data_IF_634415801762
#
_entry.id   IF_634415801762
#
_cell.length_a   1.000
_cell.length_b   1.000
_cell.length_c   1.000
_cell.angle_alpha   90.00
_cell.angle_beta   90.00
_cell.angle_gamma   90.00
#
_symmetry.space_group_name_H-M   'P 1'
#
loop_
_entity.id
_entity.type
_entity.pdbx_description
1 polymer ?
#
# COMPACT_ATOMS: atom_id res chain seq x y z
N UNK A 1 -4.34 38.57 10.09
CA UNK A 1 -4.36 37.49 9.34
C UNK A 1 -3.55 36.51 10.66
N UNK A 2 -4.51 35.68 11.27
CA UNK A 2 -3.56 34.42 11.94
C UNK A 2 -2.86 34.06 11.06
N UNK A 3 -1.49 33.61 10.93
CA UNK A 3 -0.77 32.41 10.60
C UNK A 3 -1.21 31.50 11.73
N UNK A 4 -1.66 30.37 11.09
CA UNK A 4 -2.07 29.50 11.91
C UNK A 4 -0.54 28.75 11.85
N UNK A 5 0.11 28.50 12.98
CA UNK A 5 1.44 27.87 13.06
C UNK A 5 0.71 26.67 13.46
N UNK A 6 1.42 25.95 12.24
CA UNK A 6 1.22 24.40 11.96
C UNK A 6 2.70 23.95 13.36
N UNK A 7 1.44 22.74 14.31
CA UNK A 7 2.07 22.14 15.24
C UNK A 7 3.23 21.13 14.78
N UNK A 8 4.78 21.44 15.53
CA UNK A 8 5.75 20.73 14.68
C UNK A 8 6.29 20.01 16.09
N UNK A 9 6.68 18.70 15.83
CA UNK A 9 7.07 17.46 16.68
C UNK A 9 8.46 16.86 16.52
N UNK A 10 9.34 16.93 16.90
CA UNK A 10 10.61 15.99 17.14
C UNK A 10 10.68 14.93 17.41
N UNK A 11 10.69 13.60 16.85
CA UNK A 11 10.94 12.69 17.61
C UNK A 11 12.67 12.04 17.31
N UNK A 12 12.89 11.52 18.04
CA UNK A 12 14.06 11.08 18.65
C UNK A 12 14.40 10.15 19.29
N UNK A 13 14.81 9.19 19.07
CA UNK A 13 15.34 8.01 19.68
C UNK A 13 16.53 8.40 21.46
N UNK A 14 17.30 8.81 20.50
CA UNK A 14 18.54 9.86 22.08
C UNK A 14 17.72 10.51 22.88
N UNK A 15 16.27 10.93 22.46
CA UNK A 15 15.85 11.56 23.64
C UNK A 15 15.95 13.43 23.30
N UNK A 16 16.51 13.83 22.35
CA UNK A 16 16.71 14.83 21.78
C UNK A 16 15.65 16.10 21.43
N UNK A 17 14.55 15.11 20.85
CA UNK A 17 13.65 15.71 20.36
C UNK A 17 12.07 15.86 21.40
N UNK A 18 10.88 15.98 21.14
CA UNK A 18 9.80 15.88 21.88
C UNK A 18 9.46 14.87 22.43
N UNK A 19 9.62 13.72 21.57
CA UNK A 19 9.44 11.92 21.71
C UNK A 19 10.57 11.13 21.61
N UNK A 20 10.37 10.10 21.81
CA UNK A 20 11.21 9.30 22.10
C UNK A 20 10.93 7.87 21.15
N UNK A 21 9.90 8.20 20.69
CA UNK A 21 8.85 7.21 19.72
C UNK A 21 7.80 7.96 18.99
N UNK A 22 7.57 7.15 17.78
CA UNK A 22 6.56 7.64 17.33
C UNK A 22 5.55 7.01 17.85
N UNK A 23 4.71 6.18 18.34
CA UNK A 23 4.04 5.39 19.18
C UNK A 23 3.90 6.78 20.20
N UNK A 24 4.85 7.26 21.63
CA UNK A 24 4.45 7.93 22.28
C UNK A 24 4.29 9.21 21.43
N UNK A 25 4.62 10.02 20.42
CA UNK A 25 3.66 11.01 19.79
C UNK A 25 2.85 10.85 19.66
N UNK A 26 2.58 9.48 18.66
CA UNK A 26 0.80 9.63 18.09
C UNK A 26 -0.41 9.74 19.40
N UNK A 27 0.12 8.74 20.14
CA UNK A 27 -0.28 8.38 21.26
C UNK A 27 -0.57 9.78 22.36
N UNK A 28 0.35 10.60 22.84
CA UNK A 28 -0.10 11.77 22.95
C UNK A 28 -1.33 12.93 22.12
N UNK A 29 -0.83 12.70 20.34
CA UNK A 29 -1.57 13.49 19.71
C UNK A 29 -3.44 12.77 19.53
N UNK A 30 -3.33 11.73 20.17
CA UNK A 30 -4.55 11.19 19.82
C UNK A 30 -5.49 10.57 20.89
N UNK A 31 -5.10 11.36 22.33
CA UNK A 31 -5.26 10.59 23.58
C UNK A 31 -6.67 11.24 24.10
N UNK A 32 -7.23 12.02 23.40
CA UNK A 32 -8.87 12.54 24.22
C UNK A 32 -9.49 11.66 22.96
N UNK A 33 -9.68 10.67 22.34
CA UNK A 33 -10.70 10.40 21.44
C UNK A 33 -10.42 8.75 21.46
N UNK A 34 -9.01 8.38 21.25
CA UNK A 34 -8.74 6.66 21.68
C UNK A 34 -8.39 6.26 22.60
N UNK A 35 -8.81 4.83 22.80
CA UNK A 35 -8.16 4.51 23.77
C UNK A 35 -6.50 4.04 24.00
N UNK A 36 -5.79 3.94 24.88
CA UNK A 36 -4.11 3.53 24.61
C UNK A 36 -4.36 2.10 24.11
N UNK A 37 -5.14 1.64 24.41
CA UNK A 37 -5.08 0.03 23.93
C UNK A 37 -5.56 -0.25 22.35
N UNK A 38 -5.76 1.17 21.48
CA UNK A 38 -6.04 0.91 19.96
C UNK A 38 -4.24 0.72 19.23
N UNK A 39 -3.56 0.84 19.99
CA UNK A 39 -2.25 1.06 19.60
C UNK A 39 -1.75 -0.60 19.64
N UNK A 40 -2.09 -1.28 20.14
CA UNK A 40 -2.33 -2.76 20.93
C UNK A 40 -3.48 -3.34 20.42
N UNK A 41 -4.52 -3.21 19.74
CA UNK A 41 -5.81 -3.80 19.91
C UNK A 41 -5.21 -4.47 18.36
N UNK A 42 -5.98 -6.15 18.84
CA UNK A 42 -6.04 -6.93 17.03
C UNK A 42 -7.04 -6.73 16.66
N UNK A 43 -8.00 -4.99 16.69
CA UNK A 43 -9.28 -4.96 16.18
C UNK A 43 -9.19 -3.03 16.69
N UNK A 44 -9.46 -2.46 15.84
CA UNK A 44 -9.83 -0.92 15.72
C UNK A 44 -11.20 -0.88 16.64
N UNK A 45 -11.01 0.12 18.11
CA UNK A 45 -12.11 0.72 18.84
C UNK A 45 -13.28 1.02 18.13
N UNK A 46 -14.18 0.39 18.66
CA UNK A 46 -15.54 0.96 18.24
C UNK A 46 -15.40 2.87 18.30
N UNK A 47 -14.26 3.59 17.57
CA UNK A 47 -14.38 4.76 17.69
C UNK A 47 -14.90 5.62 16.24
N UNK A 48 -14.44 6.65 16.43
CA UNK A 48 -15.49 7.91 15.22
C UNK A 48 -14.28 7.60 13.66
N UNK A 49 -14.75 7.34 12.54
CA UNK A 49 -14.28 6.51 11.45
C UNK A 49 -13.61 7.43 10.58
N UNK A 50 -12.51 8.11 11.19
CA UNK A 50 -11.88 9.27 10.41
C UNK A 50 -10.98 9.15 8.85
N UNK A 51 -11.56 7.56 8.28
CA UNK A 51 -10.79 7.21 7.12
C UNK A 51 -11.08 7.97 6.11
N UNK A 52 -12.34 8.63 5.59
CA UNK A 52 -12.90 9.25 4.69
C UNK A 52 -12.79 10.82 5.09
N UNK A 53 -13.35 11.58 5.92
CA UNK A 53 -14.12 12.55 6.16
C UNK A 53 -14.82 12.58 7.90
N UNK A 54 -14.72 13.74 8.01
CA UNK A 54 -14.29 13.96 9.82
C UNK A 54 -12.92 14.39 10.56
N UNK A 55 -13.42 14.53 11.79
CA UNK A 55 -12.27 15.38 12.75
C UNK A 55 -11.89 16.82 12.07
N UNK A 56 -12.54 17.89 11.95
CA UNK A 56 -11.75 19.07 11.97
C UNK A 56 -10.26 19.34 12.59
N UNK A 57 -9.00 18.32 12.12
CA UNK A 57 -7.84 18.57 13.64
C UNK A 57 -7.22 19.66 12.85
N UNK A 58 -6.45 20.44 14.01
CA UNK A 58 -5.27 21.36 13.51
C UNK A 58 -4.14 20.04 12.11
N UNK A 59 -3.36 20.70 11.64
CA UNK A 59 -2.49 20.02 10.95
C UNK A 59 -1.42 19.99 11.75
N UNK A 60 -0.85 18.68 11.92
CA UNK A 60 0.93 18.37 12.63
C UNK A 60 1.49 17.61 11.68
N UNK A 61 2.84 18.43 11.82
CA UNK A 61 4.05 17.90 11.17
C UNK A 61 4.78 17.10 12.42
N UNK A 62 5.37 15.97 11.99
CA UNK A 62 6.15 15.10 12.86
C UNK A 62 7.43 14.39 12.14
N UNK A 63 8.65 15.04 12.53
CA UNK A 63 9.91 14.76 12.18
C UNK A 63 10.30 13.88 12.66
N UNK A 64 10.73 12.51 12.13
CA UNK A 64 11.08 11.56 12.48
C UNK A 64 12.46 11.76 12.20
N UNK A 65 13.33 11.40 13.61
CA UNK A 65 14.38 11.81 13.09
C UNK A 65 15.01 10.00 12.46
N UNK A 66 16.49 10.18 12.34
CA UNK A 66 17.51 8.80 11.39
C UNK A 66 17.18 7.88 13.11
N UNK A 67 16.66 6.31 12.63
CA UNK A 67 16.63 5.29 13.83
C UNK A 67 16.05 4.24 13.03
N UNK A 68 15.79 3.30 13.90
CA UNK A 68 15.29 1.90 13.35
C UNK A 68 13.92 1.59 14.92
N UNK A 69 12.75 2.05 14.30
CA UNK A 69 11.74 2.54 15.18
C UNK A 69 10.78 1.14 14.74
N UNK A 70 11.17 0.00 16.10
CA UNK A 70 10.86 -1.35 16.31
C UNK A 70 9.61 -1.01 17.06
N UNK A 71 8.14 -0.67 16.34
CA UNK A 71 6.99 0.03 16.86
C UNK A 71 5.85 -0.74 16.01
N UNK A 72 4.82 -1.07 16.73
CA UNK A 72 3.76 -1.54 15.99
C UNK A 72 2.76 -0.05 15.79
N UNK A 73 3.00 0.76 14.51
CA UNK A 73 1.94 1.93 14.44
C UNK A 73 0.68 1.69 13.92
N UNK A 74 -0.19 2.60 14.47
CA UNK A 74 -1.36 2.58 14.16
C UNK A 74 -2.11 4.41 14.55
N UNK A 75 -2.20 4.75 12.70
CA UNK A 75 -3.13 6.31 12.79
C UNK A 75 -3.76 5.95 12.70
N UNK A 76 -4.78 7.20 13.80
CA UNK A 76 -6.66 7.17 13.70
C UNK A 76 -6.73 8.84 13.14
N UNK A 77 -5.78 9.52 13.34
CA UNK A 77 -5.98 10.88 13.38
C UNK A 77 -5.53 11.42 12.31
N UNK A 78 -6.47 12.23 11.36
CA UNK A 78 -6.28 12.95 9.99
C UNK A 78 -5.40 14.38 10.33
N UNK A 79 -4.88 14.70 8.99
CA UNK A 79 -3.99 16.01 8.98
C UNK A 79 -2.80 15.97 9.47
N UNK A 80 -1.87 14.36 9.75
CA UNK A 80 -0.62 14.05 9.91
C UNK A 80 0.28 13.84 8.73
N UNK A 81 1.26 14.92 8.86
CA UNK A 81 2.35 14.72 8.12
C UNK A 81 3.70 14.82 8.60
N UNK A 82 4.24 12.88 8.27
CA UNK A 82 5.58 12.56 8.85
C UNK A 82 6.33 12.56 7.92
N UNK A 83 7.63 13.21 8.56
CA UNK A 83 8.68 13.39 7.35
C UNK A 83 9.94 12.89 8.22
N UNK A 84 10.48 11.93 7.82
CA UNK A 84 11.80 11.43 8.08
C UNK A 84 13.12 12.02 7.65
N UNK A 85 14.10 12.01 8.14
CA UNK A 85 15.53 12.25 7.60
C UNK A 85 15.66 12.09 6.67
N UNK A 86 16.19 10.59 6.42
CA UNK A 86 16.44 9.57 4.73
C UNK A 86 15.62 8.38 5.29
N UNK A 87 15.18 8.18 3.87
CA UNK A 87 14.24 6.89 3.98
C UNK A 87 14.94 5.46 3.84
N UNK A 88 16.40 5.86 4.29
CA UNK A 88 17.25 4.36 4.45
C UNK A 88 17.49 4.28 6.09
N UNK A 89 17.72 5.55 6.52
CA UNK A 89 18.31 5.11 8.26
C UNK A 89 16.84 5.62 8.99
N UNK A 90 15.74 5.79 8.43
CA UNK A 90 14.11 6.25 9.29
C UNK A 90 13.51 5.00 8.69
N UNK A 91 13.53 4.26 9.51
CA UNK A 91 12.50 2.76 9.42
C UNK A 91 11.67 2.47 10.95
N UNK A 92 10.30 1.95 10.21
CA UNK A 92 9.35 1.96 11.05
C UNK A 92 9.48 0.29 10.70
N UNK A 93 9.63 -0.26 11.88
CA UNK A 93 9.98 -2.07 11.15
C UNK A 93 8.81 -2.95 12.05
N UNK A 94 8.29 -3.77 11.89
CA UNK A 94 7.99 -4.93 12.61
C UNK A 94 8.28 -6.34 11.90
N UNK A 95 7.63 -7.35 12.58
CA UNK A 95 8.23 -8.95 12.47
C UNK A 95 7.05 -9.59 12.36
N UNK A 96 5.42 -8.91 12.67
CA UNK A 96 4.46 -10.38 12.49
C UNK A 96 4.09 -10.37 11.49
N UNK A 97 3.78 -11.94 11.49
CA UNK A 97 3.23 -12.60 10.32
C UNK A 97 2.02 -13.40 10.55
N UNK A 98 1.34 -13.65 9.14
CA UNK A 98 0.16 -14.47 9.10
C UNK A 98 -0.25 -15.90 9.72
N UNK A 99 0.62 -16.69 9.95
CA UNK A 99 1.08 -18.08 10.23
C UNK A 99 1.27 -17.96 11.94
N UNK A 100 1.99 -17.17 12.63
CA UNK A 100 1.98 -16.94 13.72
C UNK A 100 0.44 -17.29 14.66
N UNK A 101 0.93 -18.24 15.26
CA UNK A 101 -0.13 -18.95 16.35
C UNK A 101 -1.06 -18.00 18.06
N UNK A 102 -2.48 -18.35 17.26
CA UNK A 102 -3.28 -17.49 17.87
C UNK A 102 -3.89 -17.92 18.63
N UNK A 103 -4.31 -17.60 20.06
CA UNK A 103 -5.63 -19.02 20.66
C UNK A 103 -6.87 -18.46 20.06
N UNK A 104 -7.50 -17.59 19.46
CA UNK A 104 -8.53 -16.80 19.19
C UNK A 104 -9.12 -17.69 17.53
N UNK A 105 -8.21 -17.59 16.66
CA UNK A 105 -8.43 -18.34 15.17
C UNK A 105 -7.70 -19.46 14.85
N UNK A 106 -6.65 -19.67 15.79
CA UNK A 106 -5.84 -20.22 15.82
C UNK A 106 -4.25 -19.81 14.71
N UNK A 107 -4.64 -18.83 14.30
CA UNK A 107 -3.06 -17.81 13.40
C UNK A 107 -3.78 -16.61 13.65
N UNK A 108 -2.67 -15.83 13.46
CA UNK A 108 -2.72 -14.08 13.30
C UNK A 108 -3.66 -13.77 11.89
N UNK A 109 -3.68 -14.48 10.69
CA UNK A 109 -4.13 -13.96 9.72
C UNK A 109 -3.00 -12.60 9.22
N UNK A 110 -3.64 -12.34 7.88
CA UNK A 110 -2.96 -11.53 7.08
C UNK A 110 -3.06 -9.94 7.84
N UNK A 111 -4.13 -9.65 7.85
CA UNK A 111 -4.79 -8.20 8.03
C UNK A 111 -4.20 -7.79 9.73
N UNK A 112 -3.51 -8.85 10.34
CA UNK A 112 -3.11 -8.49 11.62
C UNK A 112 -1.45 -8.35 11.72
N UNK A 113 -1.07 -8.37 10.70
CA UNK A 113 0.59 -8.31 10.81
C UNK A 113 1.47 -7.08 10.44
N UNK A 114 0.78 -6.21 10.27
CA UNK A 114 1.20 -4.85 9.91
C UNK A 114 2.26 -4.05 10.68
N UNK A 115 3.01 -3.53 10.03
CA UNK A 115 4.00 -2.81 10.94
C UNK A 115 3.61 -1.30 11.23
N UNK A 116 2.87 -0.56 9.94
CA UNK A 116 1.99 0.49 10.03
C UNK A 116 0.56 0.17 9.89
N UNK A 117 -0.24 0.60 10.35
CA UNK A 117 -2.11 0.94 10.21
C UNK A 117 -1.97 2.62 10.30
N UNK A 118 -2.46 3.11 8.94
CA UNK A 118 -3.31 3.83 8.56
C UNK A 118 -4.71 3.80 8.58
N UNK A 119 -5.28 4.58 9.41
CA UNK A 119 -7.15 4.41 9.46
C UNK A 119 -7.33 6.12 9.29
N UNK A 120 -7.13 6.97 8.73
CA UNK A 120 -7.44 8.00 9.02
C UNK A 120 -7.15 8.61 7.53
N UNK A 121 -7.68 9.83 7.05
CA UNK A 121 -7.56 10.59 5.60
C UNK A 121 -6.14 11.44 6.08
N UNK A 122 -5.84 12.53 4.86
CA UNK A 122 -4.88 13.09 4.57
C UNK A 122 -3.66 13.43 5.65
N UNK A 123 -3.11 11.99 5.23
CA UNK A 123 -1.71 11.48 6.05
C UNK A 123 -0.74 11.28 4.56
N UNK A 124 -0.11 12.06 5.13
CA UNK A 124 1.69 12.17 4.40
C UNK A 124 2.97 11.74 5.19
N UNK A 125 3.35 10.80 3.97
CA UNK A 125 4.92 10.51 4.86
C UNK A 125 5.69 10.84 3.79
N UNK A 126 6.79 11.24 4.10
CA UNK A 126 7.98 11.72 3.73
C UNK A 126 9.57 11.13 4.03
N UNK A 127 10.20 10.23 3.03
CA UNK A 127 11.73 10.20 3.38
C UNK A 127 11.83 8.60 4.97
N UNK A 128 10.55 7.72 4.45
CA UNK A 128 10.21 6.77 5.82
C UNK A 128 10.56 5.54 5.07
N UNK A 129 10.83 4.52 5.79
CA UNK A 129 10.63 3.38 5.22
C UNK A 129 9.64 2.41 6.53
N UNK A 130 8.87 2.00 5.35
CA UNK A 130 8.66 1.24 5.81
C UNK A 130 9.07 -0.60 5.86
N UNK A 131 8.88 -1.77 7.24
CA UNK A 131 9.04 -2.76 6.41
C UNK A 131 8.41 -3.72 7.32
N UNK A 132 8.41 -5.01 6.70
CA UNK A 132 8.00 -6.26 7.56
C UNK A 132 9.31 -7.25 7.57
N UNK A 133 9.88 -7.30 8.54
CA UNK A 133 10.85 -8.23 9.17
C UNK A 133 10.76 -9.47 9.32
N UNK A 134 9.61 -10.00 9.09
CA UNK A 134 9.75 -11.48 9.36
C UNK A 134 10.01 -12.46 8.54
N UNK A 135 10.41 -11.91 7.52
CA UNK A 135 11.14 -12.89 6.36
C UNK A 135 10.17 -13.60 5.37
N UNK A 136 10.68 -14.84 4.93
CA UNK A 136 9.98 -15.46 3.68
C UNK A 136 9.52 -17.00 4.25
N UNK A 137 8.53 -17.49 3.49
CA UNK A 137 9.08 -19.24 3.50
C UNK A 137 7.38 -19.65 3.73
N UNK A 138 7.21 -20.74 4.38
CA UNK A 138 5.74 -21.58 4.19
C UNK A 138 5.16 -21.34 5.46
N UNK A 139 6.06 -21.50 6.43
CA UNK A 139 5.58 -20.62 8.06
C UNK A 139 5.58 -19.35 8.58
N UNK A 140 5.79 -18.38 7.37
CA UNK A 140 5.03 -17.49 7.31
C UNK A 140 4.47 -16.83 6.89
N UNK A 141 4.14 -17.10 5.63
CA UNK A 141 3.21 -16.37 4.75
C UNK A 141 3.09 -15.10 4.36
N UNK A 142 1.84 -14.28 4.44
CA UNK A 142 1.94 -12.88 4.59
C UNK A 142 2.47 -12.22 5.57
N UNK A 143 2.60 -10.97 4.85
CA UNK A 143 3.23 -9.79 6.24
C UNK A 143 3.29 -8.44 5.83
N UNK A 144 2.54 -7.52 6.15
CA UNK A 144 2.38 -6.30 5.74
C UNK A 144 3.09 -5.47 6.53
N UNK A 145 4.00 -4.74 5.57
CA UNK A 145 4.50 -3.60 5.92
C UNK A 145 3.72 -2.38 6.16
N UNK A 146 2.75 -2.07 5.51
CA UNK A 146 2.21 -1.02 5.73
C UNK A 146 0.25 -1.61 5.18
N UNK A 147 -0.69 -1.31 6.53
CA UNK A 147 -1.88 -1.24 5.88
C UNK A 147 -2.69 0.00 5.66
N UNK A 148 -2.82 0.50 4.55
CA UNK A 148 -2.89 1.53 3.86
C UNK A 148 -4.84 1.52 4.09
N UNK A 149 -5.56 2.28 4.83
CA UNK A 149 -7.22 2.40 5.08
C UNK A 149 -7.18 3.88 5.30
N UNK A 150 -7.38 4.67 4.12
CA UNK A 150 -7.92 5.98 4.37
C UNK A 150 -8.02 6.46 2.86
N UNK A 151 -8.81 8.04 2.89
CA UNK A 151 -8.72 8.67 1.81
C UNK A 151 -7.66 9.79 1.66
N UNK A 152 -6.92 10.42 0.73
CA UNK A 152 -5.85 11.21 0.42
C UNK A 152 -4.41 10.79 1.23
N UNK A 153 -3.90 9.44 1.02
CA UNK A 153 -2.72 9.43 1.35
C UNK A 153 -1.65 9.73 0.63
N UNK A 154 -0.96 10.21 0.80
CA UNK A 154 0.30 10.68 -0.24
C UNK A 154 1.91 9.57 0.80
N UNK A 155 2.54 9.51 -0.21
CA UNK A 155 4.25 8.70 0.23
C UNK A 155 4.69 9.23 -0.86
N UNK A 156 6.17 10.25 -0.56
CA UNK A 156 6.87 10.28 -0.85
C UNK A 156 8.29 10.09 -0.86
N UNK A 157 9.27 9.81 -1.67
CA UNK A 157 10.06 9.11 -1.97
C UNK A 157 10.18 8.40 -0.25
N UNK A 158 8.79 7.34 -0.17
CA UNK A 158 8.96 6.32 0.97
C UNK A 158 9.59 4.60 0.47
N UNK A 159 10.23 3.77 1.09
CA UNK A 159 10.41 2.66 0.91
C UNK A 159 9.56 1.66 1.58
N UNK A 160 9.09 0.76 1.10
CA UNK A 160 8.31 -0.48 1.03
C UNK A 160 8.78 -1.65 1.48
N UNK A 161 9.44 -2.23 2.52
CA UNK A 161 10.44 -3.19 2.37
C UNK A 161 9.52 -5.06 3.00
N UNK A 162 9.38 -5.78 2.30
CA UNK A 162 8.83 -6.68 2.69
C UNK A 162 8.75 -8.19 1.66
N UNK A 163 7.91 -9.02 1.98
CA UNK A 163 7.69 -10.14 0.98
C UNK A 163 6.80 -10.99 0.64
N UNK A 164 5.64 -11.57 1.34
CA UNK A 164 4.20 -11.62 0.73
C UNK A 164 3.40 -10.53 1.35
N UNK A 165 3.03 -10.09 0.18
CA UNK A 165 1.55 -8.99 0.96
C UNK A 165 2.06 -7.66 1.61
N UNK A 166 3.41 -7.09 1.02
CA UNK A 166 4.13 -6.04 1.43
C UNK A 166 3.08 -4.61 1.85
N UNK A 167 2.51 -4.47 0.80
CA UNK A 167 1.61 -3.03 0.90
C UNK A 167 -0.03 -3.23 0.64
N UNK A 168 -0.99 -3.34 1.63
CA UNK A 168 -1.99 -3.46 1.65
C UNK A 168 -3.06 -2.09 1.39
N UNK A 169 -3.75 -1.93 0.34
CA UNK A 169 -4.28 -0.49 -0.10
C UNK A 169 -5.75 -1.19 0.31
N UNK A 170 -6.59 -0.87 1.51
CA UNK A 170 -8.03 -0.55 1.36
C UNK A 170 -8.85 -0.06 0.19
N UNK A 171 -10.01 -0.83 0.39
CA UNK A 171 -11.01 -1.25 1.32
C UNK A 171 -10.92 -2.89 0.76
N UNK A 172 -10.82 -3.71 2.47
CA UNK A 172 -11.10 -4.79 2.08
C UNK A 172 -12.32 -5.35 0.82
N UNK A 173 -12.48 -6.59 0.15
CA UNK A 173 -13.20 -7.12 -0.72
C UNK A 173 -14.50 -7.32 0.35
N UNK A 174 -15.66 -7.22 -0.50
CA UNK A 174 -17.07 -7.02 0.43
C UNK A 174 -17.09 -8.77 1.17
N UNK A 175 -16.70 -9.85 0.40
CA UNK A 175 -16.83 -11.41 1.19
C UNK A 175 -15.19 -11.45 1.26
N UNK A 176 -14.68 -12.31 2.10
CA UNK A 176 -14.10 -13.47 2.60
C UNK A 176 -14.21 -14.52 2.04
N UNK A 177 -12.42 -15.12 0.98
CA UNK A 177 -13.12 -16.54 0.32
C UNK A 177 -12.78 -17.80 1.36
N UNK A 178 -12.08 -17.49 2.49
CA UNK A 178 -11.70 -18.07 3.44
C UNK A 178 -12.23 -17.43 4.32
N UNK A 179 -12.76 -18.27 5.64
CA UNK A 179 -13.47 -18.41 6.57
C UNK A 179 -12.07 -17.56 7.34
N UNK A 180 -12.39 -16.67 8.57
CA UNK A 180 -12.04 -15.58 9.15
C UNK A 180 -10.83 -15.51 7.87
N UNK A 181 -10.48 -15.20 6.70
CA UNK A 181 -9.60 -14.45 6.46
C UNK A 181 -9.14 -13.06 6.26
N UNK A 182 -10.42 -12.04 6.85
CA UNK A 182 -9.95 -10.84 6.93
C UNK A 182 -10.36 -10.70 8.53
N UNK A 183 -10.20 -11.40 9.25
CA UNK A 183 -9.98 -10.82 10.25
C UNK A 183 -8.73 -10.12 10.77
N UNK A 184 -9.49 -9.00 11.28
CA UNK A 184 -8.36 -7.49 11.48
C UNK A 184 -9.07 -6.42 11.75
N UNK A 185 -7.88 -5.20 12.13
CA UNK A 185 -8.84 -4.02 12.00
C UNK A 185 -10.01 -3.34 11.05
N UNK A 186 -10.00 -3.73 9.66
CA UNK A 186 -11.09 -3.46 8.67
C UNK A 186 -11.73 -4.02 8.48
N UNK A 187 -12.02 -5.17 9.20
CA UNK A 187 -13.27 -6.31 9.09
C UNK A 187 -14.97 -5.77 9.36
N UNK A 188 -14.39 -5.31 10.38
CA UNK A 188 -16.21 -4.91 10.61
C UNK A 188 -16.37 -3.07 10.48
N UNK A 189 -15.38 -2.70 9.55
CA UNK A 189 -15.74 -1.12 9.24
C UNK A 189 -16.23 -1.18 8.00
N UNK A 190 -17.39 0.20 7.74
CA UNK A 190 -17.17 0.36 6.31
C UNK A 190 -16.13 0.51 5.45
N UNK A 191 -16.52 0.11 4.03
CA UNK A 191 -15.51 -0.20 3.32
C UNK A 191 -15.39 1.68 2.99
N UNK A 192 -14.27 2.35 3.25
CA UNK A 192 -13.58 3.47 2.07
C UNK A 192 -12.96 3.58 0.97
N UNK A 193 -13.39 3.90 0.31
CA UNK A 193 -12.70 4.24 -1.33
C UNK A 193 -11.85 4.56 -1.12
N UNK A 194 -10.93 4.97 -0.80
CA UNK A 194 -9.73 5.57 -0.79
C UNK A 194 -9.02 6.18 -1.71
N UNK A 195 -7.88 7.47 -1.72
CA UNK A 195 -7.05 7.57 -3.19
C UNK A 195 -5.82 7.92 -2.83
N UNK A 196 -5.07 6.95 -2.75
CA UNK A 196 -3.20 7.50 -2.35
C UNK A 196 -2.89 7.40 -3.26
N UNK A 197 -1.64 8.32 -3.35
CA UNK A 197 -0.67 8.72 -4.19
C UNK A 197 0.61 8.17 -3.48
N UNK A 198 1.55 7.78 -4.56
CA UNK A 198 2.97 7.24 -4.06
C UNK A 198 3.98 7.39 -5.59
N UNK A 199 4.71 8.37 -4.73
CA UNK A 199 5.97 9.18 -5.67
C UNK A 199 7.39 9.26 -5.30
N UNK A 200 7.96 8.58 -6.31
CA UNK A 200 9.72 7.91 -6.24
C UNK A 200 9.96 7.17 -5.05
N UNK A 201 8.95 6.14 -5.07
CA UNK A 201 9.35 5.06 -3.89
C UNK A 201 9.87 3.70 -4.86
N UNK A 202 9.91 2.97 -3.23
CA UNK A 202 10.77 1.79 -3.69
C UNK A 202 9.86 0.59 -2.87
N UNK A 203 9.23 0.02 -4.07
CA UNK A 203 8.57 -1.01 -3.41
C UNK A 203 9.36 -2.31 -3.15
N UNK A 204 9.32 -3.66 -2.34
CA UNK A 204 10.11 -4.66 -2.88
C UNK A 204 9.00 -5.89 -2.07
N UNK A 205 8.77 -6.82 -2.69
CA UNK A 205 8.08 -7.91 -2.53
C UNK A 205 8.44 -9.37 -3.15
N UNK A 206 7.66 -10.41 -2.90
CA UNK A 206 7.49 -11.51 -3.99
C UNK A 206 6.10 -11.44 -4.43
N UNK A 207 5.36 -12.44 -3.47
CA UNK A 207 3.85 -12.43 -4.10
C UNK A 207 2.78 -11.35 -3.71
N UNK A 208 2.19 -11.10 -4.45
CA UNK A 208 1.17 -10.32 -4.22
C UNK A 208 1.56 -8.74 -3.63
N UNK A 209 2.81 -8.29 -3.50
CA UNK A 209 3.41 -7.29 -2.82
C UNK A 209 2.33 -6.08 -2.98
N UNK A 210 1.85 -5.78 -4.07
CA UNK A 210 0.79 -4.49 -3.91
C UNK A 210 -0.71 -5.08 -4.00
N UNK A 211 -1.35 -5.14 -3.35
CA UNK A 211 -2.90 -5.89 -3.33
C UNK A 211 -3.58 -5.15 -2.60
N UNK A 212 -4.78 -5.10 -2.94
CA UNK A 212 -6.27 -4.16 -2.38
C UNK A 212 -7.24 -3.10 -2.93
N UNK A 213 -7.59 -2.88 -3.03
CA UNK A 213 -9.21 -1.96 -3.96
C UNK A 213 -9.07 -0.44 -3.69
N UNK A 214 -7.95 -0.03 -2.93
CA UNK A 214 -7.98 1.78 -3.51
C UNK A 214 -7.85 2.05 -4.87
N UNK A 215 -7.95 3.34 -4.94
CA UNK A 215 -7.20 4.41 -6.69
C UNK A 215 -5.92 4.82 -5.98
N UNK A 216 -4.84 4.14 -6.79
CA UNK A 216 -3.95 4.26 -6.09
C UNK A 216 -2.87 4.58 -7.50
N UNK A 217 -2.44 5.42 -7.40
CA UNK A 217 -1.38 6.35 -8.24
C UNK A 217 0.13 5.86 -8.00
N UNK A 218 0.44 5.65 -8.64
CA UNK A 218 2.25 5.69 -8.40
C UNK A 218 2.94 6.31 -9.65
N UNK A 219 3.82 7.17 -9.59
CA UNK A 219 4.19 7.78 -10.25
C UNK A 219 6.00 8.10 -10.26
N UNK A 220 6.95 7.54 -10.44
CA UNK A 220 8.31 7.37 -10.72
C UNK A 220 8.53 6.35 -9.69
N UNK A 221 7.80 5.50 -9.41
CA UNK A 221 8.67 4.37 -8.18
C UNK A 221 8.95 3.16 -8.88
N UNK A 222 10.25 2.43 -8.45
CA UNK A 222 11.01 1.42 -8.49
C UNK A 222 9.76 0.56 -7.63
N UNK A 223 9.41 -1.08 -8.40
CA UNK A 223 8.89 -2.21 -7.93
C UNK A 223 9.99 -3.43 -7.94
N UNK A 224 10.35 -3.98 -6.98
CA UNK A 224 11.60 -4.75 -6.87
C UNK A 224 10.96 -5.89 -6.89
N UNK A 225 11.01 -7.49 -7.56
CA UNK A 225 10.41 -8.55 -7.61
C UNK A 225 11.57 -9.25 -6.63
N UNK A 226 11.07 -9.85 -5.78
CA UNK A 226 12.05 -10.75 -4.98
C UNK A 226 12.27 -12.24 -5.59
N UNK A 227 13.75 -12.77 -5.35
CA UNK A 227 13.99 -14.44 -5.78
C UNK A 227 13.55 -14.93 -4.68
N UNK A 228 12.30 -15.93 -4.88
CA UNK A 228 11.89 -16.98 -3.79
C UNK A 228 12.27 -18.30 -4.39
N UNK A 229 13.20 -18.51 -5.05
CA UNK A 229 13.17 -20.40 -5.64
C UNK A 229 11.84 -21.27 -5.83
N UNK A 230 10.99 -20.37 -6.97
CA UNK A 230 9.59 -21.00 -7.14
C UNK A 230 9.67 -20.76 -8.85
N UNK A 231 9.09 -21.75 -9.36
CA UNK A 231 8.74 -21.68 -10.80
C UNK A 231 7.70 -20.00 -11.24
N UNK A 232 7.21 -19.51 -10.01
CA UNK A 232 6.90 -18.13 -9.97
C UNK A 232 7.39 -17.38 -8.75
N UNK A 233 8.25 -16.15 -9.05
CA UNK A 233 8.91 -15.51 -7.91
C UNK A 233 8.15 -14.48 -7.74
N UNK A 234 7.26 -13.92 -8.40
CA UNK A 234 6.73 -12.77 -7.78
C UNK A 234 5.05 -12.38 -9.07
N UNK A 235 4.33 -11.93 -8.02
CA UNK A 235 3.11 -11.49 -8.78
C UNK A 235 3.62 -9.93 -7.87
N UNK A 236 3.51 -8.66 -8.48
CA UNK A 236 3.99 -7.58 -8.09
C UNK A 236 2.86 -6.73 -7.94
N UNK A 237 1.36 -7.13 -8.93
CA UNK A 237 0.15 -6.37 -8.18
C UNK A 237 -0.97 -7.60 -7.81
N UNK A 238 -1.97 -7.77 -6.78
CA UNK A 238 -3.15 -8.11 -6.77
C UNK A 238 -4.37 -6.99 -6.65
N UNK A 239 -4.70 -6.43 -7.89
CA UNK A 239 -6.09 -5.22 -7.51
C UNK A 239 -7.26 -6.29 -6.80
N UNK A 240 -8.03 -5.84 -5.88
CA UNK A 240 -9.31 -6.38 -6.02
C UNK A 240 -10.18 -5.00 -5.75
N UNK A 241 -10.25 -4.10 -6.97
CA UNK A 241 -11.11 -2.95 -7.25
C UNK A 241 -12.48 -3.00 -7.26
N UNK A 242 -13.03 -2.33 -6.03
CA UNK A 242 -14.59 -2.27 -6.14
C UNK A 242 -15.75 -2.63 -7.42
N UNK A 243 -16.29 -3.28 -8.13
CA UNK A 243 -16.78 -3.19 -9.19
C UNK A 243 -17.57 -1.62 -9.00
N UNK A 244 -17.38 -1.05 -10.16
CA UNK A 244 -18.20 0.38 -10.58
C UNK A 244 -17.07 1.12 -10.29
N UNK A 245 -16.04 1.13 -9.29
CA UNK A 245 -15.18 2.04 -8.89
C UNK A 245 -14.25 2.21 -10.55
N UNK A 246 -13.89 3.44 -10.95
CA UNK A 246 -13.44 4.43 -12.23
C UNK A 246 -12.09 3.51 -12.23
N UNK A 247 -11.36 3.78 -11.41
CA UNK A 247 -9.52 3.54 -11.25
C UNK A 247 -9.39 2.67 -10.34
N UNK A 248 -8.28 2.10 -10.32
CA UNK A 248 -7.44 0.82 -9.60
C UNK A 248 -6.52 1.51 -9.35
N UNK A 249 -5.50 0.57 -9.67
CA UNK A 249 -3.92 0.89 -9.82
C UNK A 249 -3.76 1.99 -11.24
N UNK A 250 -3.03 2.78 -11.09
CA UNK A 250 -2.50 3.10 -11.92
C UNK A 250 -0.57 3.36 -12.20
N UNK A 251 -0.11 2.90 -12.63
CA UNK A 251 1.55 3.23 -12.78
C UNK A 251 1.86 3.91 -13.87
N UNK A 252 2.67 5.31 -13.40
CA UNK A 252 3.21 6.03 -14.38
C UNK A 252 4.80 6.73 -14.47
N UNK A 253 5.39 6.20 -14.95
CA UNK A 253 7.19 6.11 -15.62
C UNK A 253 7.81 5.28 -14.38
N UNK A 254 7.36 4.10 -14.39
CA UNK A 254 7.78 3.02 -13.05
C UNK A 254 8.38 1.92 -13.60
N UNK A 255 9.58 1.61 -12.74
CA UNK A 255 10.61 0.57 -13.57
C UNK A 255 10.32 -0.68 -12.08
N UNK A 256 9.78 -1.89 -13.24
CA UNK A 256 9.48 -2.83 -12.96
C UNK A 256 11.10 -4.07 -13.13
N UNK A 257 11.71 -3.64 -11.60
CA UNK A 257 12.84 -4.73 -11.58
C UNK A 257 12.92 -5.38 -10.70
N UNK A 258 14.26 -6.72 -10.31
CA UNK A 258 13.94 -7.41 -9.71
C UNK A 258 15.61 -8.17 -9.85
N UNK A 259 15.71 -9.21 -9.08
CA UNK A 259 16.69 -10.43 -8.65
C UNK A 259 16.19 -12.02 -9.26
N UNK A 260 15.21 -11.84 -9.82
CA UNK A 260 14.22 -12.86 -10.06
C UNK A 260 14.98 -13.60 -11.54
N UNK A 261 15.13 -14.88 -12.54
CA UNK A 261 15.03 -15.49 -13.09
C UNK A 261 14.15 -14.54 -14.30
N UNK A 262 14.62 -14.71 -15.87
CA UNK A 262 14.03 -14.39 -16.37
C UNK A 262 12.27 -15.09 -16.97
N UNK A 263 11.59 -13.98 -17.26
CA UNK A 263 10.35 -15.14 -17.58
C UNK A 263 9.71 -15.72 -16.43
N UNK A 264 10.05 -14.82 -15.22
CA UNK A 264 9.54 -15.98 -13.78
C UNK A 264 8.77 -15.49 -13.05
N UNK A 265 8.02 -13.67 -13.23
CA UNK A 265 7.49 -13.11 -12.54
C UNK A 265 6.42 -12.60 -13.41
N UNK A 266 5.44 -11.84 -13.06
CA UNK A 266 4.04 -11.16 -13.28
C UNK A 266 4.27 -9.76 -12.76
N UNK A 267 3.74 -9.06 -13.73
CA UNK A 267 2.84 -7.52 -13.12
C UNK A 267 2.21 -7.63 -12.20
N UNK A 268 0.96 -8.65 -12.47
CA UNK A 268 -0.25 -8.75 -11.53
C UNK A 268 -1.40 -10.24 -11.71
N UNK A 269 -2.24 -10.30 -11.05
CA UNK A 269 -3.37 -11.21 -10.82
C UNK A 269 -4.62 -10.73 -9.86
N UNK A 270 -6.03 -10.72 -10.71
CA UNK A 270 -6.77 -10.20 -10.13
C UNK A 270 -7.55 -10.91 -8.79
N UNK A 271 -6.43 -10.21 -7.59
CA UNK A 271 -7.54 -10.71 -6.36
C UNK A 271 -9.05 -11.11 -6.07
N UNK A 272 -9.37 -9.86 -6.69
CA UNK A 272 -11.05 -10.17 -7.41
C UNK A 272 -11.64 -9.83 -8.60
N UNK A 273 -12.92 -9.85 -9.31
CA UNK A 273 -12.93 -10.22 -10.63
C UNK A 273 -12.72 -8.61 -11.45
N UNK A 274 -12.97 -7.32 -10.91
CA UNK A 274 -12.70 -6.42 -10.83
C UNK A 274 -11.77 -5.42 -11.03
N UNK A 275 -10.77 -6.45 -10.93
CA UNK A 275 -9.61 -5.83 -10.66
C UNK A 275 -9.24 -5.13 -11.89
N UNK A 276 -8.29 -3.61 -11.48
CA UNK A 276 -8.12 -2.91 -12.42
C UNK A 276 -5.98 -2.55 -12.36
N UNK A 277 -5.68 -2.43 -13.00
CA UNK A 277 -4.17 -1.98 -13.04
C UNK A 277 -3.44 -1.54 -14.35
N UNK A 278 -3.54 -0.21 -14.81
CA UNK A 278 -2.93 0.42 -15.42
C UNK A 278 -1.63 0.82 -15.77
N UNK A 279 -0.64 0.89 -16.77
CA UNK A 279 0.70 0.72 -16.98
C UNK A 279 0.96 2.01 -18.09
N UNK A 280 1.63 2.94 -17.58
CA UNK A 280 1.98 4.35 -18.39
C UNK A 280 3.54 4.65 -18.60
N UNK A 281 3.95 4.18 -19.50
CA UNK A 281 5.84 4.53 -19.80
C UNK A 281 6.50 3.77 -18.95
N UNK A 282 6.16 2.46 -18.59
CA UNK A 282 6.84 2.19 -18.20
C UNK A 282 7.51 1.20 -17.94
N UNK A 283 9.06 1.13 -17.51
CA UNK A 283 10.10 -0.06 -18.16
C UNK A 283 9.71 -1.12 -17.12
N UNK A 284 9.56 -2.54 -18.03
CA UNK A 284 9.25 -3.74 -18.00
C UNK A 284 10.50 -4.67 -18.12
N UNK A 285 11.06 -5.13 -17.22
CA UNK A 285 12.53 -5.76 -17.08
C UNK A 285 12.58 -7.16 -17.53
N UNK A 286 13.08 -7.88 -17.81
CA UNK A 286 13.44 -9.61 -18.48
C UNK A 286 12.77 -10.49 -17.06
N UNK A 287 12.39 -10.45 -16.27
CA UNK A 287 12.35 -11.37 -14.96
C UNK A 287 10.47 -11.41 -15.17
N UNK A 288 9.84 -10.60 -15.69
CA UNK A 288 8.73 -10.49 -16.07
C UNK A 288 8.09 -11.72 -16.82
N UNK A 289 7.23 -12.84 -16.99
CA UNK A 289 6.47 -12.73 -18.35
C UNK A 289 6.21 -12.81 -19.18
N UNK A 290 6.37 -13.01 -20.16
CA UNK A 290 6.07 -12.22 -21.93
C UNK A 290 4.51 -12.03 -21.97
N UNK A 291 3.87 -12.84 -20.87
CA UNK A 291 2.28 -12.67 -21.07
C UNK A 291 2.24 -11.42 -19.77
N UNK A 292 2.95 -11.22 -19.30
CA UNK A 292 2.46 -10.33 -18.19
C UNK A 292 1.71 -10.07 -16.74
N UNK A 293 0.61 -10.73 -17.76
CA UNK A 293 -0.37 -10.85 -16.46
C UNK A 293 -0.86 -12.08 -16.44
N UNK A 294 -1.17 -12.52 -14.95
CA UNK A 294 -2.02 -14.14 -14.65
C UNK A 294 -3.01 -13.78 -14.48
N UNK A 295 -3.85 -14.69 -14.86
CA UNK A 295 -5.71 -14.47 -14.57
C UNK A 295 -6.23 -15.04 -13.07
N UNK A 296 -4.99 -15.89 -12.57
CA UNK A 296 -5.17 -16.45 -11.02
C UNK A 296 -6.41 -17.59 -12.04
N UNK A 297 -6.45 -18.39 -12.54
CA UNK A 297 -6.88 -19.52 -13.14
C UNK A 297 -8.97 -19.17 -13.30
N UNK A 298 -9.26 -17.70 -13.39
CA UNK A 298 -10.21 -17.19 -13.27
C UNK A 298 -10.87 -16.87 -14.78
N UNK A 299 -11.55 -17.30 -15.50
CA UNK A 299 -11.95 -17.44 -16.99
C UNK A 299 -12.77 -16.10 -16.46
N UNK A 300 -13.74 -15.93 -15.90
CA UNK A 300 -14.71 -14.36 -15.75
C UNK A 300 -13.73 -13.19 -15.14
N UNK A 301 -12.75 -13.51 -14.96
CA UNK A 301 -11.67 -11.79 -14.92
C UNK A 301 -10.97 -11.57 -16.35
N UNK A 302 -11.16 -12.23 -17.40
CA UNK A 302 -10.92 -11.88 -18.61
C UNK A 302 -11.46 -11.02 -19.01
N UNK A 303 -13.51 -10.45 -18.61
CA UNK A 303 -14.35 -9.71 -18.85
C UNK A 303 -14.48 -8.73 -18.13
N UNK A 304 -14.25 -8.63 -16.56
CA UNK A 304 -14.13 -7.60 -15.95
C UNK A 304 -13.25 -7.11 -15.43
N UNK A 305 -11.97 -7.85 -15.60
CA UNK A 305 -10.79 -6.90 -15.58
C UNK A 305 -10.02 -5.94 -16.01
N UNK A 306 -9.58 -5.21 -16.03
CA UNK A 306 -8.71 -3.88 -16.79
C UNK A 306 -7.77 -3.98 -16.49
N UNK A 307 -6.94 -4.75 -17.16
CA UNK A 307 -5.36 -4.59 -17.54
C UNK A 307 -4.73 -4.06 -18.66
N UNK A 308 -4.07 -3.59 -18.71
CA UNK A 308 -3.94 -1.94 -19.83
C UNK A 308 -2.62 -1.56 -19.32
N UNK A 309 -2.02 -1.65 -20.86
CA UNK A 309 -0.49 -0.79 -20.70
C UNK A 309 -0.38 0.54 -22.15
N UNK A 310 0.26 1.26 -21.90
CA UNK A 310 0.40 2.11 -22.89
C UNK A 310 2.08 2.79 -22.52
N UNK A 311 2.66 2.63 -24.02
CA UNK A 311 3.90 2.96 -24.47
C UNK A 311 5.19 2.56 -23.33
N UNK A 312 5.01 1.34 -22.25
CA UNK A 312 6.31 0.69 -21.58
C UNK A 312 6.93 0.07 -22.62
N UNK A 313 8.25 -0.08 -21.98
CA UNK A 313 9.61 -0.13 -22.61
C UNK A 313 10.59 -1.13 -21.96
N UNK A 314 11.59 -2.21 -22.61
CA UNK A 314 11.89 -2.65 -21.63
C UNK A 314 11.99 -4.30 -22.58
N UNK A 315 12.61 -5.03 -21.47
CA UNK A 315 12.73 -7.12 -22.02
C UNK A 315 11.31 -7.34 -22.26
N UNK A 316 10.81 -7.07 -21.57
CA UNK A 316 9.12 -7.86 -21.17
C UNK A 316 8.14 -7.08 -21.77
N UNK A 317 8.42 -5.90 -22.26
CA UNK A 317 7.00 -5.07 -22.47
C UNK A 317 6.65 -5.00 -24.25
N UNK A 318 6.72 -6.33 -24.79
CA UNK A 318 6.12 -6.88 -26.11
C UNK A 318 4.45 -6.97 -26.05
N UNK A 319 3.59 -6.07 -26.57
CA UNK A 319 2.22 -6.57 -26.40
C UNK A 319 1.82 -7.04 -26.92
N UNK A 320 2.76 -7.96 -27.97
CA UNK A 320 2.44 -8.98 -28.99
C UNK A 320 2.37 -10.08 -28.35
N UNK A 321 3.06 -10.40 -27.54
CA UNK A 321 2.74 -11.58 -26.49
C UNK A 321 2.03 -11.49 -25.00
N UNK A 322 1.04 -10.37 -24.94
CA UNK A 322 0.35 -10.44 -23.85
C UNK A 322 -1.19 -11.12 -24.52
N UNK A 323 -2.05 -11.92 -23.48
CA UNK A 323 -3.06 -12.35 -23.89
C UNK A 323 -3.92 -11.76 -24.25
N UNK A 324 -5.05 -11.66 -24.77
CA UNK A 324 -5.69 -11.23 -25.74
C UNK A 324 -7.10 -10.19 -24.95
N UNK A 325 -7.19 -10.80 -23.74
CA UNK A 325 -8.02 -10.27 -22.71
C UNK A 325 -6.82 -8.70 -22.13
N UNK A 326 -5.66 -8.13 -22.44
CA UNK A 326 -5.16 -7.20 -21.73
C UNK A 326 -4.98 -6.48 -22.79
N UNK A 327 -5.36 -4.99 -22.64
CA UNK A 327 -5.42 -3.87 -23.26
C UNK A 327 -4.45 -3.18 -23.38
N UNK A 328 -4.33 -3.15 -24.79
CA UNK A 328 -3.00 -1.47 -25.31
C UNK A 328 -4.24 -0.52 -25.12
N UNK A 329 -3.59 0.45 -24.57
CA UNK A 329 -4.18 2.03 -25.00
C UNK A 329 -4.32 2.87 -26.06
N UNK A 330 -5.12 3.18 -26.69
CA UNK A 330 -4.46 4.57 -27.36
C UNK A 330 -4.13 5.50 -26.76
N UNK A 331 -3.64 6.51 -27.50
CA UNK A 331 -3.12 8.07 -27.09
C UNK A 331 -4.29 8.67 -25.80
N UNK A 332 -5.36 8.47 -26.86
CA UNK A 332 -6.79 9.02 -26.83
C UNK A 332 -7.14 8.48 -25.04
N UNK A 333 -6.87 7.01 -24.89
CA UNK A 333 -7.49 6.35 -23.65
C UNK A 333 -6.47 6.36 -22.52
N UNK A 334 -5.26 6.74 -22.75
CA UNK A 334 -4.19 7.02 -21.65
C UNK A 334 -4.26 8.55 -21.33
N UNK A 335 -4.88 9.37 -22.00
CA UNK A 335 -4.84 10.81 -21.70
C UNK A 335 -6.40 10.79 -20.46
N UNK A 336 -6.64 9.57 -20.04
CA UNK A 336 -7.65 9.08 -18.84
C UNK A 336 -7.09 9.21 -17.87
N UNK A 337 -5.75 8.55 -17.90
CA UNK A 337 -5.20 8.25 -16.64
C UNK A 337 -3.79 9.18 -16.22
N UNK A 338 -4.26 10.56 -16.22
CA UNK A 338 -3.49 11.05 -15.89
C UNK A 338 -3.89 11.26 -14.01
N UNK A 339 -2.91 12.13 -13.24
CA UNK A 339 -3.30 11.93 -12.00
C UNK A 339 -3.84 12.77 -11.76
N UNK A 340 -3.98 14.07 -12.14
CA UNK A 340 -5.32 15.18 -11.68
C UNK A 340 -6.36 14.79 -12.49
N UNK A 341 -6.81 13.67 -13.21
CA UNK A 341 -8.01 13.31 -13.22
C UNK A 341 -8.51 11.58 -12.51
N UNK A 342 -7.55 11.05 -12.13
CA UNK A 342 -7.48 9.81 -11.39
C UNK A 342 -7.92 9.80 -10.49
N UNK A 343 -7.02 10.83 -9.27
CA UNK A 343 -7.38 11.21 -7.91
C UNK A 343 -8.45 12.08 -7.76
N UNK A 344 -8.76 12.82 -8.61
CA UNK A 344 -9.62 13.99 -8.03
C UNK A 344 -10.83 13.97 -7.80
N UNK A 345 -11.35 12.66 -7.68
CA UNK A 345 -12.56 12.68 -6.43
C UNK A 345 -13.91 13.54 -6.93
N UNK A 346 -14.52 13.43 -5.73
CA UNK A 346 -15.36 14.66 -5.72
C UNK A 346 -15.02 16.44 -5.44
N UNK A 347 -13.76 16.05 -5.00
CA UNK A 347 -12.85 17.42 -4.42
C UNK A 347 -11.90 18.24 -4.94
N UNK A 348 -11.58 17.52 -5.89
CA UNK A 348 -10.97 18.07 -6.08
C UNK A 348 -9.11 17.82 -6.42
N UNK A 349 -9.29 16.90 -5.38
CA UNK A 349 -7.88 16.17 -4.74
C UNK A 349 -6.91 16.26 -5.58
N UNK A 350 -5.98 16.95 -5.89
CA UNK A 350 -4.57 16.67 -7.07
C UNK A 350 -3.34 17.08 -5.89
N UNK A 351 -2.49 16.02 -5.39
CA UNK A 351 -1.19 15.89 -4.19
C UNK A 351 -0.36 16.93 -4.99
N UNK A 352 0.37 17.46 -4.70
CA UNK A 352 1.87 17.68 -5.65
C UNK A 352 2.72 17.07 -5.58
#
# INVERSE_FOLDING_TARGET
MNQNIQKEYHISQDGSGDFRSLFEALSALQSSEFPEEANQAENLPAAPDFRSSGGDTEPVVLFLHAGIYRERIVILRPGITIIGDDPQTTVITGGLYARMPMEDIGKRGTFRTYSCLIAAHDITFKNVTFENSSGIGPDVGQALALYADGDRLVFENCRFLGNQDTLFTAPLPPKEIEANGFVGPGQKLPRVFGRHYYKNCYLEGDIDFIFGGATAYFENCELFSKYINRPVNSYVTAASTPQGQPYGYVMKDCRFTGNCPPHSAYLGRPWREYAKTVLLNCYIGEHICEEGWHDWNKEAAHENTLYAEYESTGPSSDMKKRPGWVKSLTPAEAAFYVKSLVLKGNDGWNPA
#
